data_IF_358369756226
#
_entry.id   IF_358369756226
#
_cell.length_a   1.000
_cell.length_b   1.000
_cell.length_c   1.000
_cell.angle_alpha   90.00
_cell.angle_beta   90.00
_cell.angle_gamma   90.00
#
_symmetry.space_group_name_H-M   'P 1'
#
loop_
_entity.id
_entity.type
_entity.pdbx_description
1 polymer ?
#
# COMPACT_ATOMS: atom_id res chain seq x y z
N UNK A 1 -9.09 38.04 1.97
CA UNK A 1 -9.30 37.19 3.56
C UNK A 1 -7.76 36.99 3.89
N UNK A 2 -7.29 36.79 4.55
CA UNK A 2 -6.55 36.42 4.93
C UNK A 2 -6.30 34.88 5.89
N UNK A 3 -5.68 34.18 4.78
CA UNK A 3 -5.15 33.33 5.40
C UNK A 3 -4.40 32.89 6.95
N UNK A 4 -4.51 31.92 7.45
CA UNK A 4 -3.98 31.84 8.51
C UNK A 4 -3.51 30.02 8.73
N UNK A 5 -2.06 30.06 8.14
CA UNK A 5 -1.83 27.88 8.11
C UNK A 5 -1.40 28.48 9.67
N UNK A 6 -1.90 26.77 10.51
CA UNK A 6 -1.48 27.05 12.23
C UNK A 6 -0.96 25.67 12.61
N UNK A 7 0.05 25.95 13.33
CA UNK A 7 0.18 23.88 14.43
C UNK A 7 -0.90 24.11 15.25
N UNK A 8 -0.82 22.96 15.77
CA UNK A 8 -1.89 22.86 17.05
C UNK A 8 -1.88 23.40 18.38
N UNK A 9 -0.83 24.06 18.27
CA UNK A 9 -0.20 25.07 19.76
C UNK A 9 -1.15 26.58 19.03
N UNK A 10 -1.82 26.70 17.83
CA UNK A 10 -2.20 27.68 17.73
C UNK A 10 -1.01 28.93 16.93
N UNK A 11 -0.17 28.78 17.20
CA UNK A 11 1.14 29.25 16.35
C UNK A 11 1.44 29.32 14.94
N UNK A 12 0.89 30.99 14.54
CA UNK A 12 1.18 30.94 12.84
C UNK A 12 2.55 30.22 12.56
N UNK A 13 2.32 29.50 11.30
CA UNK A 13 3.56 28.89 10.35
C UNK A 13 3.58 29.92 9.27
N UNK A 14 2.61 30.34 8.40
CA UNK A 14 2.51 30.91 7.48
C UNK A 14 1.00 31.86 7.14
N UNK A 15 1.19 32.87 6.73
CA UNK A 15 -0.09 33.70 5.89
C UNK A 15 0.24 34.47 4.87
N UNK A 16 -1.23 34.22 4.31
CA UNK A 16 -1.63 34.94 2.55
C UNK A 16 -2.55 35.40 3.12
N UNK A 17 -2.39 36.48 2.14
CA UNK A 17 -3.52 37.74 1.77
C UNK A 17 -4.71 36.74 0.14
N UNK A 18 -5.23 35.27 0.49
CA UNK A 18 -6.03 34.62 -0.57
C UNK A 18 -6.25 33.48 0.12
N UNK A 19 -6.99 32.50 -0.66
CA UNK A 19 -8.02 31.44 -0.14
C UNK A 19 -6.74 30.62 0.73
N UNK A 20 -7.06 29.03 1.19
CA UNK A 20 -6.05 28.25 1.54
C UNK A 20 -5.24 27.47 0.79
N UNK A 21 -5.56 26.88 -0.91
CA UNK A 21 -4.85 26.68 -1.85
C UNK A 21 -3.62 27.56 -2.37
N UNK A 22 -4.38 28.97 -2.43
CA UNK A 22 -3.27 29.80 -2.62
C UNK A 22 -2.64 30.04 -1.58
N UNK A 23 -2.79 30.10 -0.29
CA UNK A 23 -1.89 30.27 1.09
C UNK A 23 -0.81 29.02 0.50
N UNK A 24 -0.99 27.81 0.15
CA UNK A 24 -0.29 26.28 0.21
C UNK A 24 0.48 26.61 -1.01
N UNK A 25 0.09 27.26 -1.82
CA UNK A 25 1.10 26.66 -3.42
C UNK A 25 2.24 28.12 -3.04
N UNK A 26 1.73 29.33 -2.46
CA UNK A 26 2.67 30.27 -2.17
C UNK A 26 3.73 30.26 -1.01
N UNK A 27 2.94 29.08 -0.12
CA UNK A 27 3.91 28.24 1.18
C UNK A 27 5.28 27.34 0.10
N UNK A 28 5.15 26.82 -1.07
CA UNK A 28 5.93 26.17 -1.41
C UNK A 28 6.79 26.47 -2.28
N UNK A 29 6.13 27.48 -3.33
CA UNK A 29 6.92 28.63 -3.63
C UNK A 29 8.31 29.42 -3.17
N UNK A 30 7.70 29.85 -1.58
CA UNK A 30 8.46 30.94 -0.41
C UNK A 30 8.98 29.10 0.15
N UNK A 31 9.22 28.03 -0.21
CA UNK A 31 9.48 26.90 0.67
C UNK A 31 9.95 26.92 2.11
N UNK A 32 8.39 27.18 2.96
CA UNK A 32 8.03 27.46 4.41
C UNK A 32 7.67 26.36 5.12
N UNK A 33 8.20 25.56 5.87
CA UNK A 33 7.92 24.77 6.67
C UNK A 33 6.84 24.62 7.51
N UNK A 34 5.81 23.53 7.04
CA UNK A 34 4.58 23.48 7.36
C UNK A 34 4.35 22.56 8.25
N UNK A 35 5.58 21.80 9.11
CA UNK A 35 5.61 20.67 9.73
C UNK A 35 4.62 21.23 10.79
N UNK A 36 3.75 20.08 11.14
CA UNK A 36 2.53 20.04 11.97
C UNK A 36 1.52 20.93 12.10
N UNK A 37 1.24 21.75 10.81
CA UNK A 37 0.57 22.35 10.46
C UNK A 37 -1.09 21.80 10.55
N UNK A 38 -2.06 22.08 10.86
CA UNK A 38 -3.59 21.64 11.54
C UNK A 38 -4.32 22.03 9.85
N UNK A 39 -4.68 21.39 9.00
CA UNK A 39 -5.42 21.39 8.17
C UNK A 39 -6.42 20.60 8.07
N UNK A 40 -6.39 19.70 9.12
CA UNK A 40 -8.30 19.04 9.18
C UNK A 40 -9.26 19.23 8.70
N UNK A 41 -10.10 18.45 8.13
CA UNK A 41 -11.06 18.73 6.96
C UNK A 41 -11.21 20.15 5.91
N UNK A 42 -9.92 20.27 5.52
CA UNK A 42 -9.83 21.34 4.65
C UNK A 42 -10.09 20.30 3.40
N UNK A 43 -10.61 21.78 2.37
CA UNK A 43 -10.91 21.37 1.09
C UNK A 43 -9.22 21.71 0.14
N UNK A 44 -8.55 20.95 -0.21
CA UNK A 44 -7.65 20.50 -0.80
C UNK A 44 -7.68 20.16 -2.17
N UNK A 45 -8.84 19.52 -3.20
CA UNK A 45 -9.16 19.25 -3.87
C UNK A 45 -8.68 19.97 -5.08
N UNK A 46 -7.85 19.37 -5.98
CA UNK A 46 -7.21 19.45 -7.25
C UNK A 46 -6.18 20.30 -6.77
N UNK A 47 -5.78 21.19 -5.20
CA UNK A 47 -4.52 21.68 -4.96
C UNK A 47 -3.12 21.50 -5.61
N UNK A 48 -2.40 22.06 -5.89
CA UNK A 48 -1.02 21.87 -6.16
C UNK A 48 -0.34 21.53 -4.75
N UNK A 49 0.44 20.85 -4.35
CA UNK A 49 1.04 21.03 -2.62
C UNK A 49 2.54 20.49 -3.34
N UNK A 50 2.93 20.27 -4.26
CA UNK A 50 4.52 20.00 -4.45
C UNK A 50 5.34 20.42 -3.66
N UNK A 51 6.31 19.57 -3.43
CA UNK A 51 7.65 19.95 -2.23
C UNK A 51 7.13 20.36 -1.02
N UNK A 52 6.58 20.45 -0.78
CA UNK A 52 6.02 21.05 0.15
C UNK A 52 6.62 20.17 1.30
N UNK A 53 7.03 20.73 3.04
CA UNK A 53 7.39 20.15 4.02
C UNK A 53 6.25 19.67 4.77
N UNK A 54 5.34 19.08 4.69
CA UNK A 54 4.44 18.65 5.51
C UNK A 54 4.18 17.60 6.58
N UNK A 55 5.81 17.54 7.55
CA UNK A 55 6.08 16.38 8.29
C UNK A 55 5.25 16.29 9.38
N UNK A 56 4.31 15.77 9.78
CA UNK A 56 3.37 15.74 11.07
C UNK A 56 2.57 16.73 10.99
N UNK A 57 1.88 16.98 9.98
CA UNK A 57 0.46 17.91 9.21
C UNK A 57 -0.80 16.75 9.71
N UNK A 58 -1.90 17.52 10.32
CA UNK A 58 -2.86 16.87 10.19
C UNK A 58 -4.06 17.04 9.39
N UNK A 59 -4.45 16.25 8.36
CA UNK A 59 -5.06 16.51 7.39
C UNK A 59 -6.10 15.72 7.84
N UNK A 60 -7.26 15.14 9.00
CA UNK A 60 -7.75 14.60 9.12
C UNK A 60 -9.15 14.72 8.46
N UNK A 61 -9.75 13.61 7.55
CA UNK A 61 -10.79 14.41 7.02
C UNK A 61 -11.05 15.12 5.86
N UNK A 62 -9.54 15.82 5.57
CA UNK A 62 -9.50 16.50 4.49
C UNK A 62 -9.86 15.70 3.17
N UNK A 63 -10.20 16.61 1.97
CA UNK A 63 -10.41 16.35 0.86
C UNK A 63 -9.19 16.59 -0.16
N UNK A 64 -8.66 16.02 -0.69
CA UNK A 64 -7.45 15.90 -1.42
C UNK A 64 -7.61 15.23 -2.95
N UNK A 65 -8.81 15.26 -3.14
CA UNK A 65 -9.10 14.39 -4.41
C UNK A 65 -8.38 15.25 -5.34
N UNK A 66 -7.64 14.47 -6.43
CA UNK A 66 -6.64 15.13 -7.62
C UNK A 66 -6.18 16.03 -7.26
N UNK A 67 -5.61 16.17 -5.76
CA UNK A 67 -4.69 17.18 -5.76
C UNK A 67 -3.06 16.46 -5.97
N UNK A 68 -2.08 17.07 -6.30
CA UNK A 68 -0.68 17.06 -6.66
C UNK A 68 0.09 17.06 -5.14
N UNK A 69 0.45 16.33 -4.79
CA UNK A 69 1.29 15.64 -3.83
C UNK A 69 2.84 15.15 -3.97
N UNK A 70 3.41 15.26 -5.52
CA UNK A 70 4.74 14.80 -6.34
C UNK A 70 5.57 15.37 -4.93
N UNK A 71 6.72 15.03 -4.45
CA UNK A 71 7.67 14.89 -3.46
C UNK A 71 7.37 15.54 -2.55
N UNK A 72 6.15 15.45 -2.06
CA UNK A 72 6.16 16.15 -0.67
C UNK A 72 5.98 15.15 0.33
N UNK A 73 6.52 15.95 2.17
CA UNK A 73 7.33 15.27 3.09
C UNK A 73 5.98 15.64 3.89
N UNK A 74 5.26 13.97 3.93
CA UNK A 74 4.03 13.47 4.87
C UNK A 74 4.79 12.72 5.84
N UNK A 75 5.92 12.85 6.38
CA UNK A 75 6.70 11.91 7.40
C UNK A 75 6.05 11.74 8.65
N UNK A 76 5.51 10.86 9.16
CA UNK A 76 4.18 11.12 10.22
C UNK A 76 3.14 12.03 10.18
N UNK A 77 2.83 11.97 8.93
CA UNK A 77 1.66 13.19 8.89
C UNK A 77 -0.01 11.86 9.08
N UNK A 78 -0.87 12.80 9.66
CA UNK A 78 -2.14 12.45 9.70
C UNK A 78 -3.33 12.76 8.54
N UNK A 79 -3.32 11.97 8.03
CA UNK A 79 -4.30 11.48 6.79
C UNK A 79 -5.64 10.30 7.04
N UNK A 80 -6.03 10.50 8.16
CA UNK A 80 -7.11 9.13 9.00
C UNK A 80 -8.68 9.78 8.70
N UNK A 81 -8.91 9.10 7.21
CA UNK A 81 -10.19 9.33 6.63
C UNK A 81 -10.42 10.47 5.78
N UNK A 82 -9.29 10.92 5.29
CA UNK A 82 -9.00 11.43 4.16
C UNK A 82 -9.11 11.42 2.45
N UNK A 83 -9.75 12.35 1.93
CA UNK A 83 -10.12 11.61 0.66
C UNK A 83 -9.43 12.07 -0.38
N UNK A 84 -8.25 11.15 -1.05
CA UNK A 84 -7.24 11.19 -1.52
C UNK A 84 -7.47 10.20 -3.19
N UNK A 85 -8.43 10.39 -3.33
CA UNK A 85 -9.02 9.80 -4.93
C UNK A 85 -8.35 10.56 -5.93
N UNK A 86 -7.57 9.71 -6.80
CA UNK A 86 -6.89 10.43 -7.84
C UNK A 86 -5.84 11.08 -7.54
N UNK A 87 -5.39 11.52 -6.50
CA UNK A 87 -4.17 12.15 -6.13
C UNK A 87 -2.83 11.73 -6.83
N UNK A 88 -1.72 12.53 -7.06
CA UNK A 88 -0.62 12.25 -7.24
C UNK A 88 0.47 11.97 -5.51
N UNK A 89 0.72 11.51 -5.65
CA UNK A 89 1.87 10.65 -4.26
C UNK A 89 3.23 10.38 -4.92
N UNK A 90 3.27 10.55 -5.81
CA UNK A 90 4.70 10.07 -6.58
C UNK A 90 6.03 10.27 -5.48
N UNK A 91 7.17 9.90 -5.63
CA UNK A 91 8.14 10.04 -4.65
C UNK A 91 7.28 10.87 -3.52
N UNK A 92 6.57 10.42 -2.82
CA UNK A 92 6.58 11.04 -1.60
C UNK A 92 7.23 10.27 -0.30
N UNK A 93 7.65 11.34 0.81
CA UNK A 93 8.39 10.42 2.04
C UNK A 93 6.46 10.72 2.50
N UNK A 94 6.73 8.78 3.15
CA UNK A 94 5.10 8.81 3.97
C UNK A 94 5.57 7.79 4.64
N UNK A 95 6.25 7.74 5.33
CA UNK A 95 6.88 6.99 6.57
C UNK A 95 5.84 7.31 7.94
N UNK A 96 5.90 6.44 8.41
CA UNK A 96 4.89 6.30 9.78
C UNK A 96 3.57 7.03 9.34
N UNK A 97 3.36 7.08 8.21
CA UNK A 97 1.72 7.98 8.09
C UNK A 97 0.55 7.45 8.70
N UNK A 98 -0.17 8.17 9.17
CA UNK A 98 -1.21 7.64 9.47
C UNK A 98 -2.71 7.87 8.37
N UNK A 99 -2.93 6.83 7.61
CA UNK A 99 -3.72 6.93 6.70
C UNK A 99 -5.30 5.71 6.74
N UNK A 100 -5.29 5.35 7.75
CA UNK A 100 -6.15 4.13 8.06
C UNK A 100 -8.05 5.13 7.73
N UNK A 101 -8.47 4.32 7.14
CA UNK A 101 -9.90 4.53 6.23
C UNK A 101 -9.65 5.61 5.42
N UNK A 102 -8.73 5.73 4.97
CA UNK A 102 -8.72 6.84 3.99
C UNK A 102 -9.01 6.33 2.24
N UNK A 103 -9.01 7.13 1.19
CA UNK A 103 -10.06 6.76 0.26
C UNK A 103 -8.55 6.96 -0.69
N UNK A 104 -7.79 5.73 -1.22
CA UNK A 104 -6.95 6.31 -1.98
C UNK A 104 -7.08 5.68 -3.61
N UNK A 105 -8.20 5.74 -3.96
CA UNK A 105 -8.57 5.16 -5.21
C UNK A 105 -8.25 5.32 -6.30
N UNK A 106 -7.39 4.59 -7.59
CA UNK A 106 -6.64 5.60 -8.19
C UNK A 106 -5.86 6.44 -8.54
N UNK A 107 -5.43 6.76 -7.06
CA UNK A 107 -3.81 7.32 -6.77
C UNK A 107 -2.66 7.04 -7.76
N UNK A 108 -1.80 7.59 -7.68
CA UNK A 108 -0.28 7.61 -8.02
C UNK A 108 0.27 7.52 -6.54
N UNK A 109 1.32 6.03 -6.32
CA UNK A 109 1.80 6.46 -5.74
C UNK A 109 3.24 5.04 -5.94
N UNK A 110 3.53 5.33 -7.34
CA UNK A 110 5.24 5.24 -7.21
C UNK A 110 6.20 5.74 -6.86
N UNK A 111 6.96 4.68 -6.50
CA UNK A 111 8.31 5.34 -5.97
C UNK A 111 8.03 5.77 -4.31
N UNK A 112 6.64 5.70 -3.71
CA UNK A 112 6.17 6.62 -2.44
C UNK A 112 7.06 5.44 -1.78
N UNK A 113 7.34 6.25 -0.52
CA UNK A 113 7.73 5.37 0.46
C UNK A 113 6.72 5.43 2.08
N UNK A 114 6.32 4.41 2.00
CA UNK A 114 5.81 4.67 3.46
C UNK A 114 5.89 3.13 4.31
N UNK A 115 7.15 3.11 4.88
CA UNK A 115 7.67 2.38 6.00
C UNK A 115 7.27 2.74 6.74
N UNK A 116 6.81 1.46 7.49
CA UNK A 116 5.77 1.80 8.87
C UNK A 116 4.70 2.32 8.51
N UNK A 117 3.78 2.75 7.87
CA UNK A 117 2.40 3.26 7.77
C UNK A 117 1.59 2.38 8.37
N UNK A 118 0.20 3.06 8.70
CA UNK A 118 -1.21 2.71 8.79
C UNK A 118 -2.04 2.86 7.97
N UNK A 119 -2.26 1.56 7.22
CA UNK A 119 -3.30 1.82 5.85
C UNK A 119 -4.23 0.66 6.24
N UNK A 120 -4.63 0.48 7.50
CA UNK A 120 -5.69 -0.42 8.19
C UNK A 120 -6.93 0.21 6.99
N UNK A 121 -7.93 -1.09 6.56
CA UNK A 121 -8.95 -0.84 5.99
C UNK A 121 -9.17 0.34 4.79
N UNK A 122 -8.08 1.02 4.00
CA UNK A 122 -7.93 2.02 3.08
C UNK A 122 -8.53 0.51 1.86
N UNK A 123 -9.25 2.00 1.06
CA UNK A 123 -9.52 2.08 -0.33
C UNK A 123 -8.52 2.80 -1.20
N UNK A 124 -8.03 1.34 -1.99
CA UNK A 124 -7.13 1.77 -3.07
C UNK A 124 -7.32 1.61 -3.97
N UNK A 125 -8.10 0.81 -4.62
CA UNK A 125 -8.55 0.21 -6.16
C UNK A 125 -8.15 0.82 -7.45
N UNK A 126 -7.29 0.00 -8.32
CA UNK A 126 -6.98 0.70 -8.90
C UNK A 126 -5.82 1.24 -8.93
N UNK A 127 -4.98 1.66 -7.65
CA UNK A 127 -3.78 3.13 -7.59
C UNK A 127 -2.32 2.02 -8.18
N UNK A 128 -1.70 3.23 -8.15
CA UNK A 128 -0.41 2.54 -8.62
C UNK A 128 0.36 2.76 -6.90
N UNK A 129 1.07 1.64 -7.11
CA UNK A 129 2.50 1.13 -6.15
C UNK A 129 3.60 0.92 -6.49
N UNK A 130 3.83 0.87 -7.68
CA UNK A 130 4.77 0.23 -8.84
C UNK A 130 6.31 1.07 -7.57
N UNK A 131 7.08 0.09 -7.12
CA UNK A 131 8.40 0.71 -7.24
C UNK A 131 8.63 0.70 -5.35
N UNK A 132 7.37 0.85 -4.80
CA UNK A 132 6.86 2.06 -3.69
C UNK A 132 7.36 0.91 -2.24
N UNK A 133 7.81 1.82 -1.41
CA UNK A 133 8.58 1.14 0.12
C UNK A 133 7.44 0.75 0.99
N UNK A 134 6.44 -0.05 1.13
CA UNK A 134 5.44 -0.22 2.00
C UNK A 134 6.27 -1.71 3.30
N UNK A 135 7.44 -1.16 3.53
CA UNK A 135 8.13 -2.21 4.34
C UNK A 135 7.60 -2.13 5.53
N UNK A 136 7.17 -3.64 6.29
CA UNK A 136 6.19 -3.25 7.54
C UNK A 136 5.33 -2.68 7.83
N UNK A 137 4.67 -1.62 6.90
CA UNK A 137 3.09 -0.86 6.94
C UNK A 137 2.18 -2.13 7.33
N UNK A 138 1.07 -1.44 7.93
CA UNK A 138 0.04 -2.06 8.56
C UNK A 138 -1.28 -2.12 7.10
N UNK A 139 -1.60 -2.99 6.68
CA UNK A 139 -2.40 -3.31 5.69
C UNK A 139 -4.20 -4.17 5.71
N UNK A 140 -3.70 -3.91 7.21
CA UNK A 140 -5.07 -4.93 7.73
C UNK A 140 -6.70 -4.44 6.97
N UNK A 141 -6.78 -5.37 5.98
CA UNK A 141 -8.01 -5.76 5.66
C UNK A 141 -8.31 -4.29 4.29
N UNK A 142 -7.24 -4.18 4.12
CA UNK A 142 -7.38 -2.72 3.15
C UNK A 142 -7.60 -3.50 1.34
N UNK A 143 -8.56 -2.92 0.72
CA UNK A 143 -9.13 -3.26 -0.65
C UNK A 143 -7.90 -2.63 -1.82
N UNK A 144 -6.76 -3.55 -2.31
CA UNK A 144 -6.12 -3.49 -3.26
C UNK A 144 -6.52 -4.18 -4.39
N UNK A 145 -7.88 -3.90 -5.03
CA UNK A 145 -7.92 -4.75 -5.83
C UNK A 145 -7.75 -4.16 -7.62
N UNK A 146 -7.07 -4.70 -7.90
CA UNK A 146 -6.89 -4.47 -9.50
C UNK A 146 -5.47 -3.01 -9.62
N UNK A 147 -4.39 -3.17 -8.23
CA UNK A 147 -3.66 -1.92 -7.82
C UNK A 147 -2.36 -2.65 -8.77
N UNK A 148 -1.50 -1.90 -9.33
CA UNK A 148 -0.03 -2.08 -9.85
C UNK A 148 1.03 -2.11 -8.34
N UNK A 149 1.57 -3.12 -8.06
CA UNK A 149 2.42 -3.58 -6.68
C UNK A 149 3.28 -3.97 -7.23
N UNK A 150 3.59 -4.12 -8.93
CA UNK A 150 5.32 -4.23 -9.40
C UNK A 150 6.97 -3.74 -8.78
N UNK A 151 7.41 -4.76 -8.55
CA UNK A 151 8.45 -4.31 -7.88
C UNK A 151 8.41 -3.47 -6.59
N UNK A 152 7.39 -3.53 -5.36
CA UNK A 152 7.33 -2.95 -4.48
C UNK A 152 7.76 -3.77 -3.34
N UNK A 153 8.21 -2.86 -2.37
CA UNK A 153 8.30 -3.86 -0.72
C UNK A 153 7.66 -3.97 0.24
N UNK A 154 7.42 -4.94 0.45
CA UNK A 154 6.40 -5.03 1.25
C UNK A 154 7.04 -6.07 2.40
N UNK A 155 8.06 -6.17 2.47
CA UNK A 155 8.88 -7.24 3.62
C UNK A 155 7.83 -6.99 5.27
N UNK A 156 7.78 -7.81 5.77
CA UNK A 156 7.30 -7.88 7.03
C UNK A 156 6.10 -6.98 7.33
N UNK A 157 5.21 -6.62 6.07
CA UNK A 157 4.02 -5.78 5.94
C UNK A 157 2.82 -6.98 6.85
N UNK A 158 1.65 -5.98 7.38
CA UNK A 158 0.47 -6.66 7.89
C UNK A 158 -0.19 -6.17 6.56
N UNK A 159 -0.63 -7.79 5.99
CA UNK A 159 -1.51 -8.10 4.55
C UNK A 159 -3.07 -8.76 5.39
N UNK A 160 -3.01 -8.59 6.31
CA UNK A 160 -3.88 -9.75 6.86
C UNK A 160 -5.29 -9.35 6.28
N UNK A 161 -6.35 -10.66 5.66
CA UNK A 161 -7.70 -10.10 5.04
C UNK A 161 -7.23 -9.48 3.88
N UNK A 162 -6.45 -8.65 3.31
CA UNK A 162 -6.24 -7.94 2.53
C UNK A 162 -6.84 -8.55 1.01
N UNK A 163 -7.92 -7.62 0.04
CA UNK A 163 -8.29 -7.96 -0.97
C UNK A 163 -7.25 -7.46 -2.15
N UNK A 164 -6.85 -8.33 -2.77
CA UNK A 164 -5.27 -8.50 -3.84
C UNK A 164 -6.00 -8.92 -5.21
N UNK A 165 -6.93 -9.03 -5.04
CA UNK A 165 -7.68 -9.77 -6.49
C UNK A 165 -7.20 -8.85 -7.74
N UNK A 166 -6.84 -9.35 -9.06
CA UNK A 166 -6.68 -8.83 -10.42
C UNK A 166 -5.63 -7.77 -10.31
N UNK A 167 -4.86 -7.80 -9.26
CA UNK A 167 -3.58 -7.00 -8.91
C UNK A 167 -2.23 -7.47 -9.96
N UNK A 168 -1.53 -6.56 -9.38
CA UNK A 168 -0.20 -7.06 -10.29
C UNK A 168 0.82 -6.98 -9.57
N UNK A 169 1.37 -8.01 -9.10
CA UNK A 169 2.42 -7.94 -7.46
C UNK A 169 3.84 -8.29 -8.71
N UNK A 170 4.14 -8.46 -9.79
CA UNK A 170 5.40 -9.07 -10.34
C UNK A 170 6.70 -8.27 -9.42
N UNK A 171 7.18 -9.66 -9.06
CA UNK A 171 8.48 -8.99 -8.21
C UNK A 171 8.67 -8.37 -6.83
N UNK A 172 7.32 -8.80 -6.73
CA UNK A 172 7.02 -8.01 -5.26
C UNK A 172 8.22 -8.68 -4.20
N UNK A 173 8.34 -7.77 -3.29
CA UNK A 173 9.32 -8.61 -1.97
C UNK A 173 8.29 -8.41 -0.90
N UNK A 174 7.42 -9.92 -0.57
CA UNK A 174 6.84 -10.43 1.01
C UNK A 174 7.72 -11.14 1.65
N UNK A 175 9.22 -10.96 1.73
CA UNK A 175 9.44 -11.57 2.31
C UNK A 175 8.90 -11.63 4.38
N UNK A 176 8.88 -12.55 4.90
CA UNK A 176 8.16 -12.58 6.18
C UNK A 176 6.87 -12.04 6.46
N UNK A 177 6.09 -11.59 5.54
CA UNK A 177 4.70 -10.46 5.37
C UNK A 177 3.88 -11.55 5.88
N UNK A 178 2.52 -10.79 6.17
CA UNK A 178 1.17 -11.55 7.17
C UNK A 178 0.48 -11.29 6.04
N UNK A 179 0.15 -12.39 4.86
CA UNK A 179 -1.25 -12.47 4.44
C UNK A 179 -2.48 -13.32 4.68
N UNK A 180 -2.38 -13.73 5.89
CA UNK A 180 -3.12 -14.58 6.63
C UNK A 180 -4.82 -14.18 6.14
N UNK A 181 -5.32 -15.20 5.36
CA UNK A 181 -6.95 -14.89 5.15
C UNK A 181 -6.66 -13.47 3.27
N UNK A 182 -5.83 -13.52 3.10
CA UNK A 182 -5.81 -12.60 1.94
C UNK A 182 -6.44 -12.95 0.42
N UNK A 183 -6.76 -12.43 -0.16
CA UNK A 183 -7.75 -13.01 -1.68
C UNK A 183 -6.40 -12.20 -2.25
N UNK A 184 -6.15 -13.19 -3.28
CA UNK A 184 -5.07 -12.95 -4.36
C UNK A 184 -5.64 -13.73 -5.58
N UNK A 185 -7.37 -13.96 -5.75
CA UNK A 185 -7.69 -14.28 -6.84
C UNK A 185 -7.50 -13.66 -8.03
N UNK A 186 -7.05 -14.57 -9.30
CA UNK A 186 -6.46 -13.55 -10.53
C UNK A 186 -5.66 -12.78 -10.55
N UNK A 187 -4.43 -12.59 -9.27
CA UNK A 187 -3.69 -11.58 -9.62
C UNK A 187 -1.92 -12.26 -10.12
N UNK A 188 -1.48 -11.27 -10.73
CA UNK A 188 -0.17 -11.43 -11.23
C UNK A 188 0.47 -11.64 -10.34
N UNK A 189 0.91 -12.12 -9.65
CA UNK A 189 2.37 -12.72 -8.77
C UNK A 189 3.34 -13.28 -9.08
N UNK A 190 3.88 -13.09 -10.45
CA UNK A 190 5.10 -13.64 -10.88
C UNK A 190 6.17 -13.71 -10.10
N UNK A 191 7.30 -14.15 -9.83
CA UNK A 191 8.48 -14.00 -9.55
C UNK A 191 8.71 -13.48 -8.32
N UNK A 192 7.86 -13.28 -7.35
CA UNK A 192 7.25 -12.51 -6.01
C UNK A 192 7.86 -13.79 -5.02
N UNK A 193 8.83 -12.74 -4.21
CA UNK A 193 9.33 -13.10 -2.72
C UNK A 193 8.56 -13.49 -1.67
N UNK A 194 7.68 -14.54 -1.14
CA UNK A 194 6.92 -14.91 -0.15
C UNK A 194 7.60 -16.05 0.70
N UNK A 195 8.99 -16.11 0.94
CA UNK A 195 9.67 -16.50 2.01
C UNK A 195 9.80 -16.22 3.34
N UNK A 196 9.31 -17.05 4.31
CA UNK A 196 8.88 -17.04 5.55
C UNK A 196 7.19 -16.29 5.91
N UNK A 197 6.46 -16.09 4.79
CA UNK A 197 5.61 -15.44 4.83
C UNK A 197 4.37 -15.87 5.66
N UNK A 198 3.62 -15.96 6.39
CA UNK A 198 2.28 -16.20 6.96
C UNK A 198 1.07 -16.15 5.88
N UNK A 199 0.62 -17.30 5.22
CA UNK A 199 -0.44 -17.35 4.40
C UNK A 199 -1.79 -18.40 4.56
N UNK A 200 -1.73 -18.32 5.74
CA UNK A 200 -3.04 -19.32 6.32
C UNK A 200 -4.26 -19.13 5.83
N UNK A 201 -4.63 -19.97 4.71
CA UNK A 201 -5.69 -19.63 4.56
C UNK A 201 -6.49 -18.37 3.22
N UNK A 202 -5.34 -18.11 2.89
CA UNK A 202 -4.78 -17.59 1.53
C UNK A 202 -5.47 -17.48 0.52
N UNK A 203 -5.81 -16.85 -0.38
CA UNK A 203 -6.62 -17.72 -1.29
C UNK A 203 -6.06 -17.29 -3.07
N UNK A 204 -5.26 -18.31 -3.90
CA UNK A 204 -4.65 -17.86 -5.05
C UNK A 204 -5.81 -18.68 -6.27
N UNK A 205 -6.46 -18.54 -5.80
CA UNK A 205 -7.62 -19.87 -7.52
C UNK A 205 -6.98 -18.10 -8.56
N UNK A 206 -6.87 -19.14 -9.21
CA UNK A 206 -6.63 -18.10 -10.97
C UNK A 206 -5.61 -17.75 -11.02
N UNK A 207 -4.64 -17.91 -9.92
CA UNK A 207 -3.57 -16.54 -9.83
C UNK A 207 -2.61 -17.36 -10.43
N UNK A 208 -1.27 -15.84 -11.11
CA UNK A 208 -0.39 -16.36 -12.44
C UNK A 208 0.71 -16.54 -10.60
N UNK A 209 1.17 -17.64 -10.30
CA UNK A 209 2.25 -17.73 -9.50
C UNK A 209 3.40 -17.85 -10.44
N UNK A 210 4.20 -18.62 -11.03
CA UNK A 210 5.45 -18.57 -12.14
C UNK A 210 6.37 -17.75 -11.17
N UNK A 211 7.75 -19.04 -10.86
CA UNK A 211 8.64 -18.62 -10.43
C UNK A 211 9.01 -17.96 -8.98
N UNK A 212 7.42 -18.06 -8.14
CA UNK A 212 7.39 -17.60 -6.75
C UNK A 212 7.93 -18.42 -5.73
N UNK A 213 8.65 -17.65 -4.90
CA UNK A 213 9.59 -18.48 -3.53
C UNK A 213 8.88 -18.70 -2.63
N UNK A 214 8.33 -19.55 -2.32
CA UNK A 214 7.31 -20.19 -0.96
C UNK A 214 8.01 -20.54 0.10
N UNK A 215 9.28 -21.10 -0.03
CA UNK A 215 10.31 -21.36 1.20
C UNK A 215 9.77 -20.88 2.36
N UNK A 216 10.03 -21.69 4.01
CA UNK A 216 9.16 -21.78 4.72
C UNK A 216 8.41 -21.09 5.16
N UNK A 217 7.01 -20.83 3.82
CA UNK A 217 5.85 -20.08 4.49
C UNK A 217 4.83 -21.20 4.95
N UNK A 218 4.19 -20.49 5.56
CA UNK A 218 3.10 -21.35 5.99
C UNK A 218 1.66 -20.83 5.42
N UNK A 219 1.71 -22.21 4.16
CA UNK A 219 0.35 -22.36 3.52
C UNK A 219 -0.87 -23.31 3.71
N UNK A 220 -0.74 -23.14 5.27
CA UNK A 220 -2.01 -24.38 5.77
C UNK A 220 -3.32 -23.49 5.26
N UNK A 221 -4.04 -24.00 4.65
CA UNK A 221 -5.43 -24.14 4.16
C UNK A 221 -5.41 -23.33 2.91
N UNK A 222 -4.27 -22.95 2.25
CA UNK A 222 -4.40 -22.39 1.21
C UNK A 222 -5.05 -22.68 -0.10
N UNK A 223 -5.49 -21.86 -1.04
CA UNK A 223 -6.22 -22.54 -2.07
C UNK A 223 -5.07 -21.96 -2.98
N UNK A 224 -5.11 -23.34 -4.29
CA UNK A 224 -4.11 -23.23 -5.44
C UNK A 224 -5.09 -23.76 -6.48
N UNK A 225 -6.36 -23.45 -6.71
CA UNK A 225 -6.99 -24.30 -7.48
C UNK A 225 -6.81 -23.31 -8.99
N UNK A 226 -6.22 -24.52 -10.01
CA UNK A 226 -6.14 -23.25 -11.10
C UNK A 226 -5.10 -22.38 -11.48
N UNK A 227 -3.95 -22.42 -10.11
CA UNK A 227 -3.09 -21.37 -10.17
C UNK A 227 -1.95 -22.29 -11.22
N UNK A 228 -1.74 -20.56 -11.68
CA UNK A 228 -0.09 -20.98 -12.54
C UNK A 228 1.11 -21.55 -11.72
N UNK A 229 2.07 -22.47 -11.15
CA UNK A 229 2.87 -22.40 -10.13
C UNK A 229 3.86 -22.74 -10.75
N UNK A 230 3.94 -22.59 -12.27
CA UNK A 230 5.44 -23.11 -12.79
C UNK A 230 6.46 -22.51 -12.37
N UNK A 231 7.86 -23.59 -11.88
CA UNK A 231 9.00 -23.11 -11.53
C UNK A 231 8.89 -22.59 -10.01
N UNK A 232 7.77 -22.62 -9.23
CA UNK A 232 7.38 -22.27 -7.96
C UNK A 232 8.57 -22.74 -7.18
N UNK A 233 8.82 -22.62 -5.82
CA UNK A 233 9.64 -23.14 -4.88
C UNK A 233 9.00 -23.32 -3.57
N UNK A 234 9.42 -24.48 -2.90
CA UNK A 234 8.16 -24.70 -1.32
C UNK A 234 9.13 -25.32 -0.65
N UNK A 235 10.59 -24.94 -0.77
CA UNK A 235 11.53 -25.78 0.58
C UNK A 235 11.03 -25.31 1.79
N UNK A 236 10.44 -26.20 2.31
CA UNK A 236 10.00 -26.42 4.22
C UNK A 236 8.46 -25.40 4.33
N UNK A 237 8.08 -24.94 3.04
CA UNK A 237 6.51 -24.75 3.41
C UNK A 237 5.65 -25.66 4.18
N UNK A 238 4.76 -25.62 4.95
CA UNK A 238 3.50 -26.02 5.43
C UNK A 238 2.72 -25.77 4.93
N UNK A 239 1.49 -27.30 4.06
CA UNK A 239 1.06 -27.42 2.85
C UNK A 239 -0.20 -28.09 3.55
N UNK A 240 -0.45 -27.88 4.80
CA UNK A 240 -1.29 -29.08 5.54
C UNK A 240 -2.79 -28.57 5.00
N UNK A 241 -3.63 -29.10 4.37
CA UNK A 241 -4.86 -28.44 4.07
C UNK A 241 -5.34 -27.74 2.67
N UNK A 242 -3.80 -27.48 2.04
CA UNK A 242 -3.36 -26.89 0.74
C UNK A 242 -4.01 -27.39 -0.53
N UNK A 243 -4.82 -26.83 -1.28
CA UNK A 243 -5.84 -27.06 -2.22
C UNK A 243 -4.93 -26.81 -3.59
N UNK A 244 -5.00 -27.74 -4.91
CA UNK A 244 -4.52 -27.74 -5.76
C UNK A 244 -4.96 -27.83 -7.09
N UNK A 245 -6.73 -28.36 -7.20
CA UNK A 245 -7.49 -28.58 -8.13
C UNK A 245 -7.07 -27.97 -9.46
N UNK A 246 -6.51 -28.59 -10.62
CA UNK A 246 -6.27 -27.59 -12.04
C UNK A 246 -5.26 -26.78 -11.97
N UNK A 247 -4.26 -26.91 -10.86
CA UNK A 247 -3.06 -26.04 -10.73
C UNK A 247 -2.07 -26.67 -11.67
N UNK A 248 -1.06 -25.47 -12.67
CA UNK A 248 0.02 -25.67 -13.48
C UNK A 248 1.39 -26.27 -12.12
N UNK A 249 1.70 -27.30 -12.12
CA UNK A 249 2.80 -27.70 -11.29
C UNK A 249 3.92 -27.86 -12.10
N UNK A 250 4.38 -27.48 -13.25
CA UNK A 250 5.34 -28.21 -14.25
C UNK A 250 6.56 -27.25 -13.32
N UNK A 251 8.04 -27.95 -13.27
CA UNK A 251 9.42 -27.90 -12.93
C UNK A 251 8.99 -27.18 -11.30
N UNK A 252 8.20 -27.40 -10.57
CA UNK A 252 7.88 -27.17 -8.98
C UNK A 252 8.78 -28.09 -8.22
N UNK A 253 9.39 -27.15 -7.28
CA UNK A 253 10.61 -27.57 -6.55
C UNK A 253 9.91 -27.54 -5.03
N UNK A 254 10.25 -28.83 -4.25
CA UNK A 254 10.36 -28.86 -2.60
C UNK A 254 8.58 -29.09 -2.79
N UNK A 255 8.09 -29.74 -3.31
CA UNK A 255 6.44 -29.76 -2.90
C UNK A 255 6.53 -31.16 -2.82
N UNK A 256 6.25 -31.40 -1.21
CA UNK A 256 5.70 -32.82 -0.96
C UNK A 256 4.54 -32.93 -0.77
N UNK A 257 3.49 -33.12 -1.24
CA UNK A 257 1.92 -33.53 -1.33
C UNK A 257 1.71 -34.32 -0.75
N UNK A 258 0.46 -34.17 0.40
CA UNK A 258 0.58 -34.81 1.93
C UNK A 258 -0.58 -36.23 0.82
N UNK A 259 -0.12 -37.51 1.28
CA UNK A 259 -0.86 -38.24 0.64
C UNK A 259 -2.52 -38.34 0.96
N UNK A 260 -3.10 -38.68 -0.23
CA UNK A 260 -4.82 -38.26 -0.50
C UNK A 260 -5.21 -39.38 0.56
N UNK A 261 -5.85 -39.34 1.38
CA UNK A 261 -6.68 -39.64 2.85
C UNK A 261 -7.98 -40.45 2.19
#
# INVERSE_FOLDING_TARGET
MRTQIKNKEGAELFSFDGDLREALEAAGEAQVDLTRAVLDGADLSGADLEDLNLRQVSLRNANLRGANLENVNLDGANLHDANLRGANLEHTDMREVVLAGANLEGCNLEDARLVGANLVGISAQGANFEGSDLARANLEGANLEGCNLEDARLSEANLSRVNLRRSNLEGVDLDGANLTRADLRSANVEKADLRDALLEGANFRDANLERVQFERANLTNACFDNANLERATFSAATLTGATFHGANLHRVKGLTMPEPG
#
